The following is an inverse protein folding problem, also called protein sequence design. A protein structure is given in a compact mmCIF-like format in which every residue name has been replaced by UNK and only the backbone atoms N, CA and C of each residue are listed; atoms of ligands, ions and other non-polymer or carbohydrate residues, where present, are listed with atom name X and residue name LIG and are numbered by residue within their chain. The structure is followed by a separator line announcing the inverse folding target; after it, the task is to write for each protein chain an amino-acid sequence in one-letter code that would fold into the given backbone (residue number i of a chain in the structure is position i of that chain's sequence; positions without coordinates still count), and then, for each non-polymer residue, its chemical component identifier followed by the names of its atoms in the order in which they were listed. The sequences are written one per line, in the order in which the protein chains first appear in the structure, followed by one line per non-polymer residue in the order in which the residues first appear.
data_IF_528790381470
#
_entry.id   IF_528790381470
#
_cell.length_a   1.000
_cell.length_b   1.000
_cell.length_c   1.000
_cell.angle_alpha   90.00
_cell.angle_beta   90.00
_cell.angle_gamma   90.00
#
_symmetry.space_group_name_H-M   'P 1'
#
loop_
_entity.id
_entity.type
_entity.pdbx_description
1 polymer ?
#
# COMPACT_ATOMS: atom_id res chain seq x y z
N UNK A 1 -17.11 26.41 -10.79
CA UNK A 1 -17.10 25.11 -10.81
C UNK A 1 -18.47 25.11 -10.19
N UNK A 2 -19.30 24.32 -10.66
CA UNK A 2 -20.50 23.55 -10.26
C UNK A 2 -20.53 22.48 -8.95
N UNK A 3 -21.10 22.57 -7.67
CA UNK A 3 -21.36 21.40 -6.46
C UNK A 3 -21.38 19.71 -7.15
N UNK A 4 -20.78 19.04 -6.56
CA UNK A 4 -20.62 17.68 -7.15
C UNK A 4 -21.87 17.27 -6.45
N UNK A 5 -23.06 16.67 -7.16
CA UNK A 5 -23.96 16.00 -6.87
C UNK A 5 -24.14 14.27 -7.01
N UNK A 6 -24.70 13.45 -5.74
CA UNK A 6 -24.53 12.48 -5.77
C UNK A 6 -25.34 11.95 -7.20
N UNK A 7 -24.91 10.51 -7.55
CA UNK A 7 -25.98 9.89 -8.65
C UNK A 7 -26.79 9.49 -7.61
N UNK A 8 -28.48 10.06 -8.32
CA UNK A 8 -29.46 9.15 -8.01
C UNK A 8 -29.66 7.59 -7.11
N UNK A 9 -30.24 7.53 -5.93
CA UNK A 9 -30.45 6.22 -5.21
C UNK A 9 -28.66 6.71 -4.79
N UNK A 10 -27.31 7.49 -4.75
CA UNK A 10 -26.59 7.35 -4.08
C UNK A 10 -26.19 8.09 -3.27
N UNK A 11 -27.47 8.61 -2.68
CA UNK A 11 -26.84 9.59 -2.10
C UNK A 11 -26.54 9.34 -0.54
N UNK A 12 -26.30 8.21 0.33
CA UNK A 12 -26.30 7.85 1.35
C UNK A 12 -24.98 7.57 1.23
N UNK A 13 -24.10 6.57 0.21
CA UNK A 13 -22.99 6.45 -0.76
C UNK A 13 -21.90 7.22 -0.88
N UNK A 14 -22.66 8.14 -1.12
CA UNK A 14 -21.86 9.72 -1.48
C UNK A 14 -21.43 10.24 -0.02
N UNK A 15 -22.53 10.46 0.79
CA UNK A 15 -22.40 11.38 1.95
C UNK A 15 -21.25 9.97 2.92
N UNK A 16 -21.61 9.06 2.77
CA UNK A 16 -20.36 8.11 3.68
C UNK A 16 -19.25 8.14 3.33
N UNK A 17 -18.77 7.98 1.52
CA UNK A 17 -17.86 8.35 1.67
C UNK A 17 -17.04 9.43 1.90
N UNK A 18 -17.63 10.77 1.56
CA UNK A 18 -17.10 12.17 1.90
C UNK A 18 -16.59 12.09 3.10
N UNK A 19 -17.51 11.61 3.88
CA UNK A 19 -16.90 11.53 5.77
C UNK A 19 -15.95 10.79 5.88
N UNK A 20 -15.92 9.20 5.53
CA UNK A 20 -14.96 8.42 5.41
C UNK A 20 -13.46 8.92 4.99
N UNK A 21 -13.45 9.50 3.76
CA UNK A 21 -12.37 10.14 3.30
C UNK A 21 -12.38 11.79 3.95
N UNK A 22 -12.93 12.27 4.64
CA UNK A 22 -12.23 13.30 5.37
C UNK A 22 -11.68 13.57 6.39
N UNK A 23 -12.94 11.59 7.72
CA UNK A 23 -11.63 11.13 8.32
C UNK A 23 -10.38 10.71 8.41
N UNK A 24 -10.33 9.81 7.63
CA UNK A 24 -9.30 9.32 7.11
C UNK A 24 -7.70 9.96 6.92
N UNK A 25 -8.05 11.31 6.38
CA UNK A 25 -7.55 12.52 6.19
C UNK A 25 -7.17 13.37 7.01
N UNK A 26 -8.31 13.92 7.86
CA UNK A 26 -8.17 14.27 9.15
C UNK A 26 -7.38 13.71 10.10
N UNK A 27 -7.09 12.71 10.32
CA UNK A 27 -6.01 11.76 11.14
C UNK A 27 -4.26 11.76 10.69
N UNK A 28 -4.34 11.33 9.16
CA UNK A 28 -3.48 11.56 8.34
C UNK A 28 -2.62 12.77 9.02
N UNK A 29 -3.42 14.32 8.46
CA UNK A 29 -2.92 15.45 8.89
C UNK A 29 -2.42 15.59 10.19
N UNK A 30 -3.10 14.80 11.19
CA UNK A 30 -2.75 14.75 12.90
C UNK A 30 -1.67 14.33 13.22
N UNK A 31 -0.90 13.20 12.49
CA UNK A 31 0.07 12.45 12.53
C UNK A 31 1.10 13.13 12.40
N UNK A 32 2.06 12.69 13.51
CA UNK A 32 3.47 13.47 13.58
C UNK A 32 4.55 13.29 12.17
N UNK A 33 4.68 14.40 11.73
CA UNK A 33 5.84 14.00 10.68
C UNK A 33 6.47 13.05 10.56
N UNK A 34 6.30 11.50 9.98
CA UNK A 34 6.85 10.55 9.73
C UNK A 34 7.95 10.17 8.49
N UNK A 35 8.97 10.17 8.91
CA UNK A 35 9.64 10.04 8.06
C UNK A 35 9.26 8.83 6.46
N UNK A 36 9.25 8.51 6.09
CA UNK A 36 8.57 7.66 4.70
C UNK A 36 7.18 7.34 4.79
N UNK A 37 6.38 8.27 5.05
CA UNK A 37 5.27 9.00 4.85
C UNK A 37 5.11 10.69 3.43
N UNK A 38 3.93 10.18 2.90
CA UNK A 38 3.75 12.30 2.08
C UNK A 38 3.30 12.71 3.64
N UNK A 39 3.30 14.10 3.25
CA UNK A 39 2.44 15.07 4.15
C UNK A 39 1.23 15.63 4.25
N UNK A 40 0.19 15.30 4.70
CA UNK A 40 -1.21 15.98 4.49
C UNK A 40 -0.89 17.33 4.50
N UNK A 41 -0.61 18.40 4.47
CA UNK A 41 -1.35 19.82 4.04
C UNK A 41 -2.05 20.45 4.90
N UNK A 42 -3.10 19.85 4.08
CA UNK A 42 -4.63 20.58 4.36
C UNK A 42 -5.28 19.99 4.01
N UNK A 43 -7.05 19.77 4.23
CA UNK A 43 -8.34 19.18 4.22
C UNK A 43 -9.83 20.49 4.20
N UNK A 44 -9.74 20.27 3.20
CA UNK A 44 -10.56 21.44 2.66
C UNK A 44 -12.26 20.84 2.45
N UNK A 45 -13.28 21.02 2.50
CA UNK A 45 -14.62 20.85 2.31
C UNK A 45 -15.13 21.72 1.56
N UNK A 46 -15.05 22.03 0.20
CA UNK A 46 -16.26 22.79 -1.26
C UNK A 46 -16.59 21.83 -2.11
N UNK A 47 -17.49 22.52 -2.90
CA UNK A 47 -18.27 22.18 -3.92
C UNK A 47 -18.79 20.85 -3.49
N UNK A 48 -19.35 20.37 -2.55
CA UNK A 48 -19.97 19.58 -1.85
C UNK A 48 -19.21 18.21 -2.07
N UNK A 49 -17.46 18.45 -1.86
CA UNK A 49 -16.90 17.18 -1.79
C UNK A 49 -15.67 17.56 -1.11
N UNK A 50 -14.97 16.91 -0.40
CA UNK A 50 -13.60 17.31 0.58
C UNK A 50 -12.28 16.90 -0.59
N UNK A 51 -11.75 17.78 -0.32
CA UNK A 51 -9.93 17.75 -0.92
C UNK A 51 -9.01 17.61 -0.10
N UNK A 52 -7.72 16.51 -0.26
CA UNK A 52 -6.67 16.54 0.68
C UNK A 52 -5.54 16.93 -0.17
N UNK A 53 -4.69 18.10 0.45
CA UNK A 53 -3.51 18.66 -0.40
C UNK A 53 -2.64 17.62 0.58
N UNK A 54 -1.79 17.09 -0.34
CA UNK A 54 -0.48 16.49 -0.03
C UNK A 54 0.80 17.38 -0.35
N UNK A 55 1.68 17.40 0.28
CA UNK A 55 3.13 17.71 -0.03
C UNK A 55 3.44 17.28 -1.48
N UNK A 56 3.90 18.08 -2.45
CA UNK A 56 4.31 18.05 -3.96
C UNK A 56 5.07 17.60 -4.12
N UNK A 57 6.07 16.40 -4.33
CA UNK A 57 7.85 16.51 -4.38
C UNK A 57 7.75 15.75 -5.90
N UNK A 58 9.55 16.34 -5.93
CA UNK A 58 9.85 16.30 -7.69
C UNK A 58 10.70 14.93 -6.91
N UNK A 59 10.73 13.65 -8.18
CA UNK A 59 11.13 12.43 -7.86
C UNK A 59 9.99 11.53 -9.04
N UNK A 60 10.03 10.45 -8.71
CA UNK A 60 9.79 9.02 -9.55
C UNK A 60 8.74 7.75 -8.50
N UNK A 61 8.06 7.25 -9.12
CA UNK A 61 7.63 6.65 -8.76
C UNK A 61 8.37 5.09 -8.27
N UNK A 62 8.54 4.33 -7.26
CA UNK A 62 9.31 3.28 -7.27
C UNK A 62 9.25 2.40 -8.13
N UNK A 63 8.05 2.05 -9.33
CA UNK A 63 7.45 1.29 -10.18
C UNK A 63 8.52 2.06 -11.42
N UNK A 64 8.50 3.30 -11.95
CA UNK A 64 9.07 4.03 -12.65
C UNK A 64 10.60 3.94 -12.47
N UNK A 65 11.10 3.76 -11.19
CA UNK A 65 12.35 3.41 -11.23
C UNK A 65 13.05 2.32 -11.29
N UNK A 66 12.30 1.08 -10.55
CA UNK A 66 12.79 -0.13 -11.13
C UNK A 66 12.53 -0.46 -12.75
N UNK A 67 11.68 0.10 -13.36
CA UNK A 67 11.21 0.19 -14.98
C UNK A 67 12.49 0.52 -15.75
N UNK A 68 13.33 1.65 -15.12
CA UNK A 68 14.58 2.08 -15.57
C UNK A 68 15.91 1.25 -15.09
N UNK A 69 15.76 0.46 -14.28
CA UNK A 69 16.93 -0.44 -13.91
C UNK A 69 16.84 -1.59 -14.44
N UNK A 70 18.38 -1.72 -15.08
CA UNK A 70 18.97 -3.25 -16.36
C UNK A 70 19.06 -4.51 -14.91
N UNK A 71 19.08 -4.13 -13.71
CA UNK A 71 19.46 -5.42 -12.80
C UNK A 71 18.16 -5.42 -11.33
N UNK A 72 17.57 -5.75 -10.82
CA UNK A 72 17.27 -6.08 -9.66
C UNK A 72 18.09 -5.46 -9.16
N UNK A 73 17.22 -5.01 -7.57
CA UNK A 73 18.02 -4.48 -6.40
C UNK A 73 18.69 -5.73 -5.52
N UNK A 74 19.66 -5.41 -5.04
CA UNK A 74 20.01 -6.26 -3.99
C UNK A 74 19.00 -6.66 -2.68
N UNK A 75 19.49 -7.36 -1.79
CA UNK A 75 18.36 -7.06 -0.31
C UNK A 75 18.84 -5.98 0.26
N UNK A 76 19.98 -5.95 0.48
CA UNK A 76 20.62 -4.56 1.52
C UNK A 76 20.20 -3.56 0.56
N UNK A 77 20.53 -3.16 -0.87
CA UNK A 77 19.76 -2.16 -1.35
C UNK A 77 17.95 -1.81 -1.41
N UNK A 78 16.96 -2.93 -1.32
CA UNK A 78 15.90 -3.20 -1.50
C UNK A 78 15.32 -2.84 0.30
N UNK A 79 16.06 -2.81 1.35
CA UNK A 79 16.26 -2.71 2.54
C UNK A 79 16.27 -1.08 3.11
N UNK A 80 17.00 -0.71 2.50
CA UNK A 80 17.59 0.37 2.61
C UNK A 80 16.89 1.45 2.09
N UNK A 81 15.98 1.40 1.09
CA UNK A 81 14.87 1.99 0.39
C UNK A 81 13.97 1.84 1.18
N UNK A 82 13.39 0.44 1.88
CA UNK A 82 11.96 0.61 2.08
C UNK A 82 11.80 0.94 3.63
N UNK A 83 13.11 0.91 4.02
CA UNK A 83 13.07 1.55 5.66
C UNK A 83 12.46 2.35 5.87
N UNK A 84 12.52 3.62 5.75
CA UNK A 84 11.98 4.74 5.70
C UNK A 84 10.34 4.44 5.83
N UNK A 85 9.53 3.79 4.79
CA UNK A 85 8.45 3.23 4.07
C UNK A 85 7.99 2.19 5.50
N UNK A 86 8.64 1.05 5.80
CA UNK A 86 8.90 0.57 7.23
C UNK A 86 8.37 1.44 8.46
N UNK A 87 9.09 2.11 8.51
CA UNK A 87 8.90 3.32 9.47
C UNK A 87 7.58 3.94 9.38
N UNK A 88 7.31 4.70 8.96
CA UNK A 88 6.19 5.03 8.45
C UNK A 88 5.10 4.38 8.61
N UNK A 89 4.71 3.39 8.35
CA UNK A 89 3.58 2.21 8.10
C UNK A 89 3.12 2.05 9.25
N UNK A 90 4.76 1.58 10.29
CA UNK A 90 4.77 1.18 11.71
C UNK A 90 3.89 2.18 12.68
N UNK A 91 4.26 3.53 12.20
CA UNK A 91 3.59 4.76 12.88
C UNK A 91 1.81 5.09 12.54
N UNK A 92 1.78 4.64 11.46
CA UNK A 92 0.38 4.46 10.84
C UNK A 92 -0.24 3.46 11.52
N UNK A 93 0.14 2.25 11.97
CA UNK A 93 -0.33 1.39 12.51
C UNK A 93 -0.21 1.69 14.48
N UNK A 94 0.78 2.46 14.61
CA UNK A 94 0.17 2.97 16.33
C UNK A 94 -0.63 3.92 16.45
N UNK A 95 -0.92 4.63 15.22
CA UNK A 95 -2.39 5.18 15.26
C UNK A 95 -3.57 4.58 14.82
N UNK A 96 -3.61 3.71 14.89
CA UNK A 96 -5.01 2.84 14.29
C UNK A 96 -4.77 2.59 12.97
N UNK A 97 -4.29 3.63 11.90
CA UNK A 97 -4.45 3.22 10.63
C UNK A 97 -3.96 2.00 10.37
N UNK A 98 -4.53 1.18 8.75
CA UNK A 98 -4.07 0.45 8.14
C UNK A 98 -4.07 1.58 6.59
N UNK A 99 -2.50 1.23 5.81
CA UNK A 99 -3.14 1.95 4.43
C UNK A 99 -3.60 0.87 3.79
N UNK A 100 -3.13 -0.35 3.72
CA UNK A 100 -4.03 -1.01 2.39
C UNK A 100 -3.77 -0.79 1.04
N UNK A 101 -2.90 0.11 0.66
CA UNK A 101 -2.50 0.09 -1.19
C UNK A 101 -0.97 0.44 -1.09
N UNK A 102 -0.23 -0.06 -0.23
CA UNK A 102 0.97 -0.39 -0.43
C UNK A 102 1.54 -1.39 -1.98
N UNK A 103 2.32 -0.01 -3.05
CA UNK A 103 2.92 -0.58 -4.21
C UNK A 103 3.71 0.05 -4.54
N UNK A 104 4.20 -0.52 -5.49
CA UNK A 104 5.53 0.29 -5.74
C UNK A 104 5.11 1.80 -6.84
N UNK A 105 3.87 1.96 -7.27
CA UNK A 105 2.99 3.34 -7.95
C UNK A 105 2.82 4.32 -6.68
N UNK A 106 2.39 3.50 -5.52
CA UNK A 106 2.79 4.89 -4.47
C UNK A 106 3.99 5.12 -3.24
N UNK A 107 4.54 4.58 -3.88
CA UNK A 107 6.16 4.79 -3.25
C UNK A 107 6.98 5.95 -3.97
N UNK A 108 6.86 6.96 -3.77
CA UNK A 108 7.85 7.88 -4.12
C UNK A 108 8.96 8.39 -3.76
N UNK A 109 10.10 8.13 -5.11
CA UNK A 109 11.62 8.32 -4.38
C UNK A 109 12.19 10.12 -5.00
N UNK A 110 12.16 10.99 -4.16
CA UNK A 110 12.36 12.22 -4.11
C UNK A 110 13.81 12.32 -4.56
N UNK A 111 14.08 13.29 -5.53
CA UNK A 111 15.74 13.51 -6.07
C UNK A 111 16.33 14.06 -4.94
N UNK A 112 16.17 14.74 -3.82
CA UNK A 112 17.12 15.10 -2.58
C UNK A 112 16.50 13.89 -1.08
N UNK A 113 15.72 12.97 -0.95
CA UNK A 113 15.65 12.39 -0.41
C UNK A 113 15.06 11.00 0.23
N UNK A 114 14.18 10.43 0.71
CA UNK A 114 13.93 9.69 1.74
C UNK A 114 12.66 9.08 0.68
N UNK A 115 12.43 7.44 0.82
CA UNK A 115 11.37 7.43 0.12
C UNK A 115 10.15 7.64 0.90
N UNK A 116 9.03 8.03 0.21
CA UNK A 116 7.68 8.16 0.64
C UNK A 116 6.56 7.53 0.38
N UNK A 117 5.53 7.45 1.14
CA UNK A 117 4.65 6.57 0.92
C UNK A 117 3.10 7.25 0.78
N UNK A 118 2.67 7.20 -0.16
CA UNK A 118 1.24 8.18 -0.72
C UNK A 118 0.64 7.36 -0.99
N UNK A 119 -0.90 7.84 -1.66
CA UNK A 119 -2.14 6.98 -2.30
C UNK A 119 -2.74 6.59 -1.18
N UNK A 120 -3.28 7.17 -0.10
CA UNK A 120 -4.07 6.81 0.91
C UNK A 120 -5.23 6.32 0.01
N UNK A 121 -6.34 5.86 1.03
CA UNK A 121 -7.54 5.26 0.58
C UNK A 121 -8.19 4.70 1.82
N UNK A 122 -9.25 5.36 1.35
CA UNK A 122 -10.58 4.27 2.74
C UNK A 122 -10.81 3.16 2.63
N UNK A 123 -11.21 2.37 3.59
CA UNK A 123 -11.56 1.16 3.61
C UNK A 123 -12.21 0.49 2.20
N UNK A 124 -13.49 0.82 2.31
CA UNK A 124 -14.42 0.99 1.49
C UNK A 124 -13.68 0.58 -0.24
N UNK A 125 -12.58 1.80 -0.26
CA UNK A 125 -11.93 1.73 -1.70
C UNK A 125 -10.84 0.28 -1.70
N UNK A 126 -10.50 0.13 -0.50
CA UNK A 126 -9.44 -1.02 -0.76
C UNK A 126 -10.12 -2.00 -0.28
N UNK A 127 -11.22 -2.52 -0.42
CA UNK A 127 -12.05 -3.94 0.17
C UNK A 127 -12.56 -3.88 -1.35
N UNK A 128 -12.76 -5.13 -1.96
CA UNK A 128 -13.13 -6.13 -2.28
C UNK A 128 -14.71 -6.54 -2.78
N UNK A 129 -15.56 -6.44 -3.29
CA UNK A 129 -17.12 -6.12 -3.19
C UNK A 129 -17.72 -5.23 -2.10
N UNK A 130 -16.95 -4.28 -1.89
CA UNK A 130 -17.42 -2.93 -1.40
C UNK A 130 -18.44 -2.43 -2.33
N UNK A 131 -18.99 -1.22 -1.70
CA UNK A 131 -20.32 -0.58 -2.36
C UNK A 131 -19.54 0.25 -3.48
N UNK A 132 -18.04 0.49 -3.51
CA UNK A 132 -17.01 1.54 -3.94
C UNK A 132 -16.75 0.84 -5.03
N UNK A 133 -16.49 1.45 -6.55
CA UNK A 133 -15.99 0.37 -7.11
C UNK A 133 -14.31 0.26 -6.59
N UNK A 134 -13.64 -0.95 -6.10
CA UNK A 134 -12.55 -1.43 -5.52
C UNK A 134 -10.80 -1.05 -6.07
N UNK A 135 -10.26 -0.27 -5.72
CA UNK A 135 -8.42 0.02 -5.84
C UNK A 135 -7.62 -0.70 -5.32
N UNK A 136 -7.71 -1.94 -6.00
CA UNK A 136 -6.47 -2.93 -6.17
C UNK A 136 -5.36 -3.23 -6.55
N UNK A 137 -4.30 -3.56 -5.98
CA UNK A 137 -3.33 -3.66 -6.62
C UNK A 137 -2.87 -5.23 -6.67
N UNK A 138 -3.02 -5.46 -8.09
CA UNK A 138 -2.53 -7.26 -8.34
C UNK A 138 -1.40 -7.56 -8.01
N UNK A 139 -0.98 -8.96 -7.06
CA UNK A 139 -0.06 -9.09 -6.93
C UNK A 139 0.33 -8.47 -5.31
N UNK A 140 0.09 -7.04 -5.34
CA UNK A 140 0.24 -6.45 -3.79
C UNK A 140 -0.26 -6.47 -2.70
N UNK A 141 -2.03 -6.81 -3.42
CA UNK A 141 -2.96 -6.71 -2.46
C UNK A 141 -2.96 -7.95 -1.17
N UNK A 142 -3.60 -7.49 -0.43
CA UNK A 142 -3.29 -9.10 0.60
C UNK A 142 -5.01 -10.20 -0.15
N UNK A 143 -4.91 -11.43 0.46
CA UNK A 143 -6.14 -12.14 0.07
C UNK A 143 -7.03 -11.62 0.60
N UNK A 144 -7.19 -10.88 2.28
CA UNK A 144 -8.29 -10.57 2.57
C UNK A 144 -8.71 -9.15 2.46
N UNK A 145 -7.91 -8.64 1.22
CA UNK A 145 -8.26 -7.57 0.82
C UNK A 145 -9.26 -7.65 -0.31
N UNK A 146 -9.74 -8.83 -0.71
CA UNK A 146 -10.12 -9.47 -1.94
C UNK A 146 -11.72 -10.01 -1.80
N UNK A 147 -12.21 -9.60 -0.36
CA UNK A 147 -13.20 -9.53 0.49
C UNK A 147 -14.23 -8.81 1.23
N UNK A 148 -15.58 -8.60 1.27
CA UNK A 148 -15.72 -7.84 2.12
C UNK A 148 -16.26 -8.49 3.24
N UNK A 149 -16.12 -9.62 3.59
CA UNK A 149 -16.25 -10.64 4.74
C UNK A 149 -14.89 -10.94 5.29
N UNK A 150 -13.73 -10.48 4.77
CA UNK A 150 -12.70 -10.77 5.66
C UNK A 150 -12.23 -9.44 6.20
N UNK A 151 -11.57 -9.32 7.34
CA UNK A 151 -10.78 -8.05 7.81
C UNK A 151 -9.44 -8.18 7.24
N UNK A 152 -9.02 -6.76 7.37
CA UNK A 152 -7.85 -6.40 6.91
C UNK A 152 -7.23 -5.69 8.65
N UNK A 153 -5.71 -5.63 8.65
CA UNK A 153 -4.93 -5.56 10.06
C UNK A 153 -3.45 -5.03 9.25
N UNK A 154 -3.36 -4.76 10.25
CA UNK A 154 -1.51 -4.69 10.09
C UNK A 154 -1.03 -5.78 9.43
N UNK A 155 -1.01 -6.69 9.58
CA UNK A 155 -0.62 -7.83 8.71
C UNK A 155 -0.99 -8.00 6.91
N UNK A 156 -2.01 -6.97 6.20
CA UNK A 156 -2.41 -6.35 5.53
C UNK A 156 -1.06 -5.61 4.59
N UNK A 157 -0.93 -4.72 5.19
CA UNK A 157 0.66 -4.03 5.05
C UNK A 157 1.80 -5.10 5.06
N UNK A 158 2.29 -5.46 6.43
CA UNK A 158 3.14 -6.24 5.94
C UNK A 158 2.98 -7.25 4.81
N UNK A 159 2.08 -7.57 4.25
CA UNK A 159 1.69 -8.47 2.79
C UNK A 159 2.03 -7.65 1.92
N UNK A 160 1.77 -6.52 1.52
CA UNK A 160 2.00 -5.42 0.11
C UNK A 160 3.41 -5.32 0.27
N UNK A 161 4.13 -5.05 1.95
CA UNK A 161 5.32 -4.32 1.88
C UNK A 161 6.63 -5.47 1.48
N UNK A 162 5.65 -6.90 1.52
CA UNK A 162 7.00 -8.19 1.58
C UNK A 162 7.03 -8.25 -0.28
N UNK A 163 5.59 -8.21 -0.78
CA UNK A 163 5.43 -8.16 -2.25
C UNK A 163 5.98 -7.19 -2.81
N UNK A 164 6.38 -5.65 -2.46
CA UNK A 164 7.05 -4.53 -2.91
C UNK A 164 8.13 -5.09 -2.89
N UNK A 165 9.22 -5.77 -1.70
CA UNK A 165 9.92 -6.23 -1.32
C UNK A 165 10.72 -7.40 -2.69
N UNK A 166 9.71 -8.35 -2.79
CA UNK A 166 9.67 -8.98 -3.92
C UNK A 166 10.30 -8.89 -4.97
N UNK A 167 9.07 -7.93 -5.29
CA UNK A 167 9.67 -6.97 -6.87
C UNK A 167 10.88 -6.51 -7.02
N UNK A 168 11.17 -5.99 -5.50
CA UNK A 168 12.51 -4.76 -5.92
C UNK A 168 13.70 -5.63 -6.44
N UNK A 169 13.64 -7.01 -5.33
CA UNK A 169 14.91 -8.36 -5.59
C UNK A 169 14.36 -9.11 -6.72
N UNK A 170 13.22 -9.75 -6.96
CA UNK A 170 13.22 -10.39 -8.22
C UNK A 170 12.82 -9.89 -9.60
N UNK A 171 12.65 -8.69 -9.74
CA UNK A 171 12.07 -8.15 -10.92
C UNK A 171 10.86 -8.44 -11.17
N UNK A 172 10.09 -9.39 -10.83
CA UNK A 172 9.12 -9.89 -10.76
C UNK A 172 8.00 -9.63 -10.29
N UNK A 173 6.58 -9.83 -10.27
CA UNK A 173 5.43 -8.77 -9.52
C UNK A 173 4.74 -10.06 -9.30
N UNK A 174 4.83 -10.27 -7.59
CA UNK A 174 4.27 -11.69 -7.34
C UNK A 174 2.80 -11.94 -7.97
N UNK A 175 2.58 -13.54 -8.06
CA UNK A 175 0.89 -13.61 -8.22
C UNK A 175 0.05 -13.52 -7.76
N UNK A 176 -0.85 -12.46 -8.04
CA UNK A 176 -1.92 -12.23 -7.49
C UNK A 176 -2.83 -13.15 -6.05
N UNK A 177 -3.07 -12.90 -5.26
CA UNK A 177 -3.89 -13.35 -3.84
C UNK A 177 -4.64 -14.35 -4.67
N UNK A 178 -6.01 -14.15 -5.18
CA UNK A 178 -7.12 -14.60 -5.75
C UNK A 178 -6.43 -15.79 -6.16
N UNK A 179 -5.28 -15.95 -7.23
CA UNK A 179 -5.12 -16.80 -8.01
C UNK A 179 -4.14 -18.06 -7.02
N UNK A 180 -3.35 -17.32 -6.01
CA UNK A 180 -2.60 -18.15 -5.51
C UNK A 180 -3.47 -19.01 -4.35
N UNK A 181 -4.89 -18.49 -3.74
CA UNK A 181 -5.63 -19.09 -3.30
C UNK A 181 -6.49 -20.42 -4.45
N UNK A 182 -6.40 -20.23 -5.71
CA UNK A 182 -6.71 -21.60 -6.32
C UNK A 182 -5.59 -22.75 -6.01
N UNK A 183 -4.15 -22.09 -6.73
CA UNK A 183 -2.91 -22.74 -6.42
C UNK A 183 -1.89 -21.90 -6.10
N UNK A 184 -1.23 -22.02 -5.12
CA UNK A 184 -0.36 -21.29 -4.79
C UNK A 184 0.88 -21.58 -5.70
N UNK A 185 1.17 -20.38 -6.74
CA UNK A 185 2.20 -20.60 -7.14
C UNK A 185 3.44 -19.79 -7.31
N UNK A 186 3.84 -19.28 -6.29
CA UNK A 186 4.66 -18.33 -5.83
C UNK A 186 5.76 -18.64 -5.71
N UNK A 187 6.70 -18.30 -6.80
CA UNK A 187 8.16 -18.99 -6.73
C UNK A 187 8.97 -18.40 -5.36
N UNK A 188 9.62 -19.18 -4.75
CA UNK A 188 10.67 -18.45 -4.09
C UNK A 188 12.07 -17.09 -4.58
N UNK A 189 11.93 -16.53 -3.85
CA UNK A 189 12.72 -15.08 -4.56
C UNK A 189 14.32 -15.63 -4.34
N UNK A 190 14.87 -16.69 -3.67
CA UNK A 190 15.96 -17.24 -4.09
C UNK A 190 16.37 -18.31 -5.34
N UNK A 191 15.01 -18.92 -6.17
CA UNK A 191 14.60 -19.70 -6.76
C UNK A 191 14.90 -18.73 -8.62
N UNK A 192 14.28 -17.65 -7.77
CA UNK A 192 14.48 -16.46 -8.96
C UNK A 192 15.74 -15.53 -9.53
N UNK A 193 16.49 -15.24 -8.30
CA UNK A 193 17.39 -14.38 -7.83
C UNK A 193 18.67 -15.26 -6.82
N UNK A 194 19.60 -16.09 -7.77
CA UNK A 194 20.79 -16.58 -6.67
C UNK A 194 21.13 -15.78 -5.93
N UNK A 195 21.50 -14.39 -6.21
CA UNK A 195 21.79 -13.24 -5.22
C UNK A 195 21.07 -12.94 -4.26
N UNK A 196 19.79 -13.26 -3.93
CA UNK A 196 18.75 -13.58 -2.59
C UNK A 196 19.30 -14.23 -2.08
N UNK A 197 19.56 -14.45 -0.79
CA UNK A 197 19.71 -15.33 0.44
C UNK A 197 18.64 -16.30 1.05
N UNK A 198 18.67 -17.96 1.25
CA UNK A 198 17.66 -18.26 1.08
C UNK A 198 16.61 -18.00 2.51
N UNK A 199 17.67 -17.13 3.27
CA UNK A 199 16.82 -16.87 4.70
C UNK A 199 16.18 -15.99 4.28
N UNK A 200 16.16 -14.92 3.63
CA UNK A 200 15.47 -13.97 2.82
C UNK A 200 14.39 -14.05 2.41
N UNK A 201 14.32 -14.98 1.58
CA UNK A 201 13.50 -15.45 0.57
C UNK A 201 12.54 -16.18 1.64
N UNK A 202 13.00 -16.76 2.81
CA UNK A 202 11.79 -17.63 3.78
C UNK A 202 11.04 -15.90 4.58
N UNK A 203 11.91 -15.29 5.13
CA UNK A 203 11.17 -13.68 5.42
C UNK A 203 9.96 -13.55 4.27
N UNK A 204 10.28 -13.51 3.19
CA UNK A 204 9.65 -12.94 2.28
C UNK A 204 8.23 -13.76 2.25
N UNK A 205 8.50 -15.51 2.32
CA UNK A 205 7.29 -15.90 1.75
C UNK A 205 6.64 -16.12 3.07
N UNK A 206 7.20 -15.89 4.47
CA UNK A 206 5.88 -16.26 5.62
C UNK A 206 5.98 -14.67 5.62
N UNK A 207 5.81 -13.57 5.83
CA UNK A 207 5.44 -12.48 5.56
C UNK A 207 4.04 -12.48 4.18
N UNK A 208 4.42 -13.19 3.06
CA UNK A 208 3.31 -13.15 1.95
C UNK A 208 2.48 -14.92 1.99
N UNK A 209 2.26 -15.00 3.44
CA UNK A 209 1.10 -16.01 3.56
C UNK A 209 -0.13 -15.70 3.66
N UNK A 210 -0.73 -16.83 2.98
CA UNK A 210 -2.16 -16.41 2.46
C UNK A 210 -3.40 -16.35 3.24
N UNK A 211 -3.20 -17.24 4.55
CA UNK A 211 -3.96 -17.17 6.31
C UNK A 211 -3.06 -15.77 6.87
N UNK A 212 -3.89 -14.87 7.13
CA UNK A 212 -3.34 -13.73 7.86
C UNK A 212 -2.66 -13.93 9.47
N UNK A 213 -3.69 -15.20 10.03
CA UNK A 213 -3.26 -15.63 10.95
C UNK A 213 -1.71 -16.32 11.14
N UNK A 214 -1.33 -16.92 10.12
CA UNK A 214 0.02 -17.77 10.08
C UNK A 214 0.90 -16.15 9.43
N UNK A 215 0.97 -15.08 9.25
CA UNK A 215 1.98 -13.93 8.71
C UNK A 215 2.54 -13.37 9.62
N UNK A 216 3.31 -12.59 9.48
CA UNK A 216 3.81 -12.02 10.29
C UNK A 216 2.34 -10.67 10.35
N UNK A 217 2.39 -9.97 12.37
CA UNK A 217 1.34 -9.33 12.56
C UNK A 217 1.91 -7.67 12.32
N UNK A 218 3.42 -8.01 12.24
CA UNK A 218 3.63 -6.03 12.63
C UNK A 218 4.86 -5.92 11.89
N UNK A 219 5.30 -4.66 11.25
CA UNK A 219 6.07 -4.13 10.17
C UNK A 219 7.43 -4.16 11.35
#
# INVERSE_FOLDING_TARGET
AGALMPKEEKEVLFKTSRMDFKDLYDDLKNLTPATGLSTILDVMEENNTVYAVEESEKGMTLSHYLHLRSRTLTPAEARTLLQPIMEGVAQLHRSGLIHRGICPDNILLPIDGTARLTGYGTLALRTGGSELKSQLYPGYAAPEQYSAAEFSGRYTDVYALAAVCYKMVTGQTPVAAPQRRVRDSLESAHSLEAGVPTWFSQVLACAMRLDPAKRMQTV
#
